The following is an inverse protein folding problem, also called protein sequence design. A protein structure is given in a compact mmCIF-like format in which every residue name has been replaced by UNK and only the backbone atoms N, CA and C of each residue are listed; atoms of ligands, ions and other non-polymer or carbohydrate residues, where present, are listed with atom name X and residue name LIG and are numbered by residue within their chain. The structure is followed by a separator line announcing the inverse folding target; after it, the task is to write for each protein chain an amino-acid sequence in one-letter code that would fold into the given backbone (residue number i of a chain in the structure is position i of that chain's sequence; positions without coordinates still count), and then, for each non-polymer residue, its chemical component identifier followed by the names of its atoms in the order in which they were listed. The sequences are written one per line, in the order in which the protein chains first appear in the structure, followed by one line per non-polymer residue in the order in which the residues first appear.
data_IF_971888040928
#
_entry.id   IF_971888040928
#
_cell.length_a   1.000
_cell.length_b   1.000
_cell.length_c   1.000
_cell.angle_alpha   90.00
_cell.angle_beta   90.00
_cell.angle_gamma   90.00
#
_symmetry.space_group_name_H-M   'P 1'
#
loop_
_entity.id
_entity.type
_entity.pdbx_description
1 polymer ?
#
# COMPACT_ATOMS: atom_id res chain seq x y z
N UNK A 1 -1.40 7.36 -9.91
CA UNK A 1 -1.17 7.39 -8.68
C UNK A 1 -2.01 5.80 -7.58
N UNK A 2 -3.37 6.09 -8.06
CA UNK A 2 -4.07 5.04 -7.41
C UNK A 2 -3.90 4.21 -7.91
N UNK A 3 -3.98 3.45 -9.15
CA UNK A 3 -2.94 2.77 -9.52
C UNK A 3 -2.17 1.77 -8.57
N UNK A 4 -0.92 2.28 -8.43
CA UNK A 4 0.27 2.38 -7.61
C UNK A 4 -0.45 2.33 -6.09
N UNK A 5 -1.42 2.45 -5.84
CA UNK A 5 -2.02 2.26 -4.50
C UNK A 5 -2.76 0.88 -4.32
N UNK A 6 -3.39 0.47 -5.49
CA UNK A 6 -4.26 -0.66 -5.52
C UNK A 6 -3.06 -1.60 -5.44
N UNK A 7 -2.02 -1.61 -6.75
CA UNK A 7 -0.94 -2.63 -6.08
C UNK A 7 -0.45 -3.09 -4.91
N UNK A 8 -0.28 -2.16 -4.43
CA UNK A 8 0.68 -1.89 -3.06
C UNK A 8 -0.34 -2.66 -2.34
N UNK A 9 -1.84 -2.40 -2.19
CA UNK A 9 -2.88 -3.06 -1.21
C UNK A 9 -3.02 -4.27 -2.00
N UNK A 10 -2.78 -4.30 -2.97
CA UNK A 10 -2.78 -6.16 -3.47
C UNK A 10 -1.56 -6.93 -2.97
N UNK A 11 -0.63 -6.65 -3.16
CA UNK A 11 1.07 -7.14 -2.73
C UNK A 11 0.70 -7.30 -1.32
N UNK A 12 -0.18 -6.62 -0.69
CA UNK A 12 0.14 -6.78 0.98
C UNK A 12 -0.80 -7.67 0.87
N UNK A 13 -2.01 -7.61 0.48
CA UNK A 13 -2.98 -8.52 1.04
C UNK A 13 -2.62 -10.55 0.57
N UNK A 14 -1.71 -10.14 -0.62
CA UNK A 14 -1.02 -11.57 -1.33
C UNK A 14 0.06 -12.01 -0.25
N UNK A 15 0.54 -10.76 0.89
CA UNK A 15 1.61 -11.41 1.31
C UNK A 15 1.22 -12.04 2.73
N UNK A 16 -0.12 -11.23 3.21
CA UNK A 16 -0.83 -11.72 4.55
C UNK A 16 -1.17 -13.18 4.07
N UNK A 17 -1.97 -13.19 2.84
CA UNK A 17 -1.97 -14.92 2.49
C UNK A 17 -0.75 -15.70 2.57
N UNK A 18 -0.16 -15.63 2.19
CA UNK A 18 1.09 -16.09 2.15
C UNK A 18 1.99 -16.49 3.88
N UNK A 19 1.91 -15.24 4.50
CA UNK A 19 2.12 -15.66 6.21
C UNK A 19 1.16 -16.36 6.85
N UNK A 20 0.07 -16.07 6.58
CA UNK A 20 -0.56 -17.44 7.29
C UNK A 20 -0.71 -18.49 6.85
N UNK A 21 -0.34 -19.08 5.64
CA UNK A 21 0.32 -20.29 5.50
C UNK A 21 1.18 -20.60 6.06
N UNK A 22 1.06 -22.00 6.77
CA UNK A 22 2.32 -22.93 7.15
C UNK A 22 3.50 -23.04 5.88
N UNK A 23 4.68 -22.64 5.99
CA UNK A 23 5.73 -22.54 5.54
C UNK A 23 6.20 -24.09 5.03
N UNK A 24 5.88 -24.78 5.42
CA UNK A 24 6.40 -26.26 5.85
C UNK A 24 5.68 -26.98 4.80
N UNK A 25 4.50 -26.84 4.42
CA UNK A 25 3.43 -27.15 3.64
C UNK A 25 3.34 -27.11 1.67
N UNK A 26 4.28 -26.01 1.45
CA UNK A 26 4.06 -25.43 0.51
C UNK A 26 4.87 -24.41 -0.24
N UNK A 27 5.68 -25.04 -0.35
CA UNK A 27 7.18 -24.22 -0.55
C UNK A 27 7.15 -23.80 -2.43
N UNK A 28 6.75 -24.52 -2.96
CA UNK A 28 6.35 -23.91 -4.56
C UNK A 28 5.06 -23.09 -4.31
N UNK A 29 4.09 -23.00 -3.59
CA UNK A 29 2.88 -21.82 -3.66
C UNK A 29 3.41 -20.50 -2.80
N UNK A 30 4.47 -20.95 -2.14
CA UNK A 30 5.21 -19.75 -1.58
C UNK A 30 6.42 -18.84 -2.36
N UNK A 31 7.20 -20.08 -3.15
CA UNK A 31 7.75 -19.53 -4.34
C UNK A 31 7.19 -18.68 -5.35
N UNK A 32 6.09 -19.11 -5.82
CA UNK A 32 5.25 -18.87 -6.71
C UNK A 32 4.63 -17.15 -6.90
N UNK A 33 4.05 -17.12 -5.15
CA UNK A 33 3.44 -16.37 -4.47
C UNK A 33 4.61 -15.25 -4.32
N UNK A 34 5.55 -14.76 -3.98
CA UNK A 34 6.80 -13.96 -3.44
C UNK A 34 7.30 -13.77 -5.07
N UNK A 35 7.31 -14.26 -6.03
CA UNK A 35 7.46 -13.82 -7.46
C UNK A 35 6.05 -13.27 -7.75
N UNK A 36 5.32 -13.17 -7.43
CA UNK A 36 3.88 -12.42 -8.47
C UNK A 36 3.86 -10.97 -7.62
N UNK A 37 4.55 -11.10 -5.44
CA UNK A 37 4.64 -10.11 -5.31
C UNK A 37 5.84 -9.22 -5.56
N UNK A 38 6.82 -9.68 -5.99
CA UNK A 38 7.76 -8.95 -6.03
C UNK A 38 7.77 -8.77 -7.96
N UNK A 39 6.28 -8.70 -8.71
CA UNK A 39 6.37 -8.43 -9.94
C UNK A 39 5.12 -7.45 -9.83
N UNK A 40 4.19 -7.28 -8.97
CA UNK A 40 3.41 -6.41 -8.47
C UNK A 40 4.00 -5.01 -7.77
N UNK A 41 5.18 -4.96 -7.29
CA UNK A 41 6.15 -4.22 -6.65
C UNK A 41 6.96 -3.64 -7.65
N UNK A 42 7.51 -4.38 -8.93
CA UNK A 42 8.25 -4.06 -9.75
C UNK A 42 6.86 -3.17 -10.76
N UNK A 43 6.23 -3.49 -11.19
CA UNK A 43 4.71 -2.95 -11.31
C UNK A 43 4.29 -1.50 -10.88
N UNK A 44 4.71 -1.61 -9.49
CA UNK A 44 4.30 -0.28 -8.70
C UNK A 44 5.32 0.63 -8.84
N UNK A 45 7.24 0.36 -9.11
CA UNK A 45 7.89 1.12 -9.04
C UNK A 45 7.52 1.95 -10.66
N UNK A 46 7.63 0.99 -11.80
CA UNK A 46 6.95 1.61 -13.01
C UNK A 46 6.20 2.67 -13.11
N UNK A 47 4.79 2.38 -12.40
CA UNK A 47 3.91 3.13 -12.26
C UNK A 47 3.74 4.39 -11.59
N UNK A 48 4.69 4.49 -10.74
CA UNK A 48 5.34 5.50 -9.86
C UNK A 48 6.25 6.66 -10.29
N UNK A 49 6.88 5.90 -11.53
CA UNK A 49 8.31 6.15 -11.79
C UNK A 49 7.36 7.51 -13.34
N UNK A 50 6.63 6.58 -14.07
CA UNK A 50 6.36 7.44 -14.82
C UNK A 50 4.69 8.52 -14.09
N UNK A 51 4.43 8.55 -13.40
CA UNK A 51 3.61 9.23 -12.87
C UNK A 51 4.61 10.42 -12.23
N UNK A 52 5.92 9.94 -11.81
CA UNK A 52 6.56 11.54 -11.76
C UNK A 52 7.59 12.01 -12.65
N UNK A 53 7.52 11.35 -13.92
CA UNK A 53 8.06 11.91 -14.99
C UNK A 53 6.96 13.24 -15.50
N UNK A 54 5.67 12.73 -15.24
CA UNK A 54 4.98 13.58 -15.47
C UNK A 54 4.15 14.69 -14.60
N UNK A 55 3.99 14.32 -13.40
CA UNK A 55 3.39 14.87 -12.10
C UNK A 55 4.76 15.59 -11.03
N UNK A 56 4.76 16.71 -10.40
CA UNK A 56 5.55 17.27 -9.84
C UNK A 56 5.37 16.01 -8.26
N UNK A 57 6.30 16.28 -7.66
CA UNK A 57 6.24 15.08 -6.54
C UNK A 57 5.36 15.46 -5.27
N UNK A 58 5.20 17.28 -5.10
CA UNK A 58 4.48 17.37 -4.48
C UNK A 58 2.26 17.41 -4.58
N UNK A 59 2.85 16.69 -6.11
CA UNK A 59 1.51 16.26 -6.18
C UNK A 59 1.21 14.71 -5.87
N UNK A 60 1.67 14.14 -6.07
CA UNK A 60 1.73 12.84 -5.88
C UNK A 60 1.87 12.01 -4.49
N UNK A 61 2.35 12.59 -4.15
CA UNK A 61 2.35 11.88 -2.73
C UNK A 61 1.21 11.99 -1.94
N UNK A 62 0.51 12.72 -1.66
CA UNK A 62 -0.93 12.98 -1.30
C UNK A 62 -2.12 11.66 -1.56
N UNK A 63 -1.56 11.03 -2.95
CA UNK A 63 -2.26 9.76 -3.34
C UNK A 63 -1.38 8.52 -2.84
N UNK A 64 -0.14 8.84 -2.31
CA UNK A 64 0.36 7.11 -2.12
C UNK A 64 0.34 6.95 -0.39
N UNK A 65 -0.42 8.20 0.30
CA UNK A 65 -0.96 8.12 1.86
C UNK A 65 -2.55 7.64 1.71
N UNK A 66 -3.17 7.31 0.72
CA UNK A 66 -4.09 6.57 0.45
C UNK A 66 -4.03 5.04 0.87
N UNK A 67 -2.82 4.79 1.06
CA UNK A 67 -2.52 3.58 1.25
C UNK A 67 -2.92 2.94 2.70
N UNK A 68 -2.70 3.94 3.67
CA UNK A 68 -2.62 3.61 4.99
C UNK A 68 -4.27 3.47 5.11
N UNK A 69 -5.27 4.38 5.43
CA UNK A 69 -6.38 4.20 5.28
C UNK A 69 -6.94 2.79 4.16
N UNK A 70 -6.75 2.54 3.43
CA UNK A 70 -6.72 1.41 2.76
C UNK A 70 -6.44 0.37 3.37
N UNK A 71 -5.03 0.12 4.02
CA UNK A 71 -4.65 -1.26 4.94
C UNK A 71 -5.62 -1.22 6.02
N UNK A 72 -5.67 -0.17 6.24
CA UNK A 72 -6.71 -0.29 7.75
C UNK A 72 -8.15 -0.81 7.31
N UNK A 73 -8.84 -0.32 6.15
CA UNK A 73 -9.89 -0.78 6.17
C UNK A 73 -10.03 -2.75 5.49
N UNK A 74 -8.82 -3.14 5.23
CA UNK A 74 -8.38 -4.03 4.91
C UNK A 74 -8.04 -5.09 6.17
N UNK A 75 -7.53 -4.48 6.76
CA UNK A 75 -7.51 -5.26 8.67
C UNK A 75 -8.44 -5.50 9.28
N UNK A 76 -9.81 -4.46 8.94
CA UNK A 76 -10.92 -4.43 9.14
C UNK A 76 -11.91 -5.52 8.48
N UNK A 77 -11.77 -5.82 7.33
CA UNK A 77 -12.49 -6.70 6.82
C UNK A 77 -11.83 -7.97 7.16
N UNK A 78 -10.07 -8.22 7.08
CA UNK A 78 -9.70 -9.79 7.86
C UNK A 78 -10.16 -9.59 8.72
N UNK A 79 -10.52 -9.57 9.94
CA UNK A 79 -10.69 -9.25 11.73
C UNK A 79 -9.42 -9.21 12.44
N UNK A 80 -8.54 -8.75 11.83
CA UNK A 80 -7.05 -8.51 12.37
C UNK A 80 -7.57 -7.40 13.29
N UNK A 81 -6.91 -7.54 14.43
CA UNK A 81 -6.57 -6.49 15.47
C UNK A 81 -6.24 -5.43 15.44
N UNK A 82 -6.86 -4.53 15.51
CA UNK A 82 -6.74 -2.88 15.30
C UNK A 82 -6.85 -2.74 16.48
N UNK A 83 -5.64 -1.78 16.97
CA UNK A 83 -5.05 -0.96 17.80
C UNK A 83 -5.49 0.75 17.48
N UNK A 84 -5.82 1.44 18.56
CA UNK A 84 -5.93 3.18 18.62
C UNK A 84 -4.76 3.82 17.94
N UNK A 85 -3.49 3.12 18.26
CA UNK A 85 -2.39 3.94 18.02
C UNK A 85 -2.50 3.24 16.06
N UNK A 86 -2.72 2.73 15.80
CA UNK A 86 -2.64 2.33 13.99
C UNK A 86 -3.85 3.28 13.81
N UNK A 87 -4.92 3.28 14.72
CA UNK A 87 -5.87 4.58 13.91
C UNK A 87 -5.35 5.50 13.37
N UNK A 88 -4.79 6.18 15.04
CA UNK A 88 -3.91 7.52 14.91
C UNK A 88 -3.04 7.42 13.87
N UNK A 89 -2.15 6.75 14.07
CA UNK A 89 -1.44 6.89 13.29
C UNK A 89 -1.52 7.22 11.50
N UNK A 90 -2.57 6.32 11.16
CA UNK A 90 -3.37 6.32 9.49
C UNK A 90 -3.89 7.31 9.47
N UNK A 91 -4.40 8.35 10.01
CA UNK A 91 -5.05 9.38 10.58
C UNK A 91 -4.28 10.85 10.42
N UNK A 92 -3.13 10.46 11.52
CA UNK A 92 -1.86 11.83 11.47
C UNK A 92 -1.42 11.49 9.64
N UNK A 93 -0.84 10.29 9.12
CA UNK A 93 -0.36 10.18 7.69
C UNK A 93 -1.31 10.64 6.78
N UNK A 94 -2.77 10.45 6.41
CA UNK A 94 -3.19 11.33 5.63
C UNK A 94 -4.20 12.46 5.94
N UNK A 95 -3.53 13.10 7.04
CA UNK A 95 -3.87 14.48 7.50
C UNK A 95 -2.91 15.09 6.60
N UNK A 96 -1.66 14.88 7.19
CA UNK A 96 -0.39 15.18 7.01
C UNK A 96 -0.36 14.95 5.42
N UNK A 97 -0.59 14.03 4.98
CA UNK A 97 -0.82 14.50 3.18
C UNK A 97 -1.38 15.03 2.59
N UNK A 98 -2.68 15.57 3.07
CA UNK A 98 -3.86 16.40 2.36
C UNK A 98 -3.35 17.80 3.10
N UNK A 99 -2.47 17.99 3.96
CA UNK A 99 -2.01 19.36 4.80
C UNK A 99 -0.95 19.36 3.48
N UNK A 100 0.07 18.88 3.14
CA UNK A 100 1.01 18.84 2.30
C UNK A 100 0.27 18.96 0.74
N UNK A 101 -0.66 18.51 0.47
CA UNK A 101 -1.33 19.17 -0.60
C UNK A 101 -1.76 19.83 -0.78
N UNK A 102 -2.69 20.71 -0.06
CA UNK A 102 -3.30 22.36 0.03
C UNK A 102 -2.26 23.07 -0.12
N UNK A 103 -1.08 23.03 0.89
CA UNK A 103 0.22 24.19 0.53
C UNK A 103 0.60 23.68 -0.48
N UNK A 104 0.73 22.59 -1.75
CA UNK A 104 1.20 22.68 -3.29
C UNK A 104 0.69 23.79 -3.75
N UNK A 105 -0.60 23.77 -3.71
CA UNK A 105 -1.90 24.59 -4.25
C UNK A 105 -2.19 25.92 -3.74
N UNK A 106 -1.20 26.18 -3.04
CA UNK A 106 -1.65 27.80 -2.24
C UNK A 106 -0.46 28.67 -2.91
#
# INVERSE_FOLDING_TARGET
MLLAVALQVLGAVLLKELADRRIDREPLWMAGGLVVVMALNGLRLATWSLAHARYPVQRTLPFGALFFPAMLAVAVLAGDPIGSAQVAGAALITVGAAYLQQKGNA
#
